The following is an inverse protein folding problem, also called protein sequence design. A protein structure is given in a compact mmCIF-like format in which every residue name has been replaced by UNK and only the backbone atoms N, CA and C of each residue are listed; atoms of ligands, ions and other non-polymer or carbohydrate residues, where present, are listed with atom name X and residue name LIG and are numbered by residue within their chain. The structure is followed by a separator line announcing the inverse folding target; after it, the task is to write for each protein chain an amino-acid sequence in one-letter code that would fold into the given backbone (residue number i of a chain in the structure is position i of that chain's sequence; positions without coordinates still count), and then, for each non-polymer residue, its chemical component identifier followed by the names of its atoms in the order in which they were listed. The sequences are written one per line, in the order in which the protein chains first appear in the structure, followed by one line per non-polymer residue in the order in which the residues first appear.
data_IF_002568378299
#
_entry.id   IF_002568378299
#
_cell.length_a   1.000
_cell.length_b   1.000
_cell.length_c   1.000
_cell.angle_alpha   90.00
_cell.angle_beta   90.00
_cell.angle_gamma   90.00
#
_symmetry.space_group_name_H-M   'P 1'
#
loop_
_entity.id
_entity.type
_entity.pdbx_description
1 polymer ?
#
# COMPACT_ATOMS: atom_id res chain seq x y z
N UNK A 1 -8.01 -2.86 -11.43
CA UNK A 1 -6.75 -2.02 -11.43
C UNK A 1 -7.65 -0.91 -12.09
N UNK A 2 -7.04 0.12 -11.71
CA UNK A 2 -8.15 1.53 -12.23
C UNK A 2 -7.64 1.82 -13.50
N UNK A 3 -8.73 1.70 -14.73
CA UNK A 3 -7.72 1.59 -16.16
C UNK A 3 -7.36 3.01 -16.73
N UNK A 4 -8.45 4.04 -16.11
CA UNK A 4 -7.94 5.48 -16.59
C UNK A 4 -6.26 6.02 -15.80
N UNK A 5 -5.73 5.09 -15.18
CA UNK A 5 -3.99 5.53 -15.06
C UNK A 5 -3.57 4.23 -15.26
N UNK A 6 -3.71 3.52 -16.04
CA UNK A 6 -3.29 2.31 -16.40
C UNK A 6 -2.53 2.55 -18.41
N UNK A 7 -1.95 3.46 -18.21
CA UNK A 7 -1.36 3.92 -19.54
C UNK A 7 -0.04 3.21 -19.67
N UNK A 8 0.60 3.60 -20.90
CA UNK A 8 1.67 3.38 -21.24
C UNK A 8 2.75 3.52 -20.58
N UNK A 9 3.02 4.70 -19.60
CA UNK A 9 3.82 4.88 -18.60
C UNK A 9 4.26 4.21 -17.13
N UNK A 10 2.68 3.17 -17.44
CA UNK A 10 2.44 2.33 -16.27
C UNK A 10 1.91 3.03 -14.98
N UNK A 11 2.84 2.42 -13.47
CA UNK A 11 2.13 2.92 -12.77
C UNK A 11 2.41 4.03 -11.91
N UNK A 12 3.48 4.47 -12.45
CA UNK A 12 3.95 6.13 -12.59
C UNK A 12 2.14 7.50 -12.99
N UNK A 13 1.46 7.24 -13.89
CA UNK A 13 0.44 8.26 -13.91
C UNK A 13 -0.05 7.85 -12.63
N UNK A 14 -0.45 6.84 -12.16
CA UNK A 14 -1.57 6.65 -10.78
C UNK A 14 -0.80 7.43 -9.85
N UNK A 15 0.53 7.21 -9.75
CA UNK A 15 1.44 8.07 -8.33
C UNK A 15 1.54 9.47 -8.69
N UNK A 16 1.35 9.91 -9.95
CA UNK A 16 1.25 11.66 -9.96
C UNK A 16 0.51 11.77 -9.85
N UNK A 17 -0.89 11.27 -10.50
CA UNK A 17 -2.15 11.69 -10.66
C UNK A 17 -2.28 12.19 -8.65
N UNK A 18 -1.99 11.32 -8.42
CA UNK A 18 -2.24 11.28 -6.93
C UNK A 18 -1.42 11.99 -5.67
N UNK A 19 -0.28 12.20 -6.13
CA UNK A 19 0.80 13.53 -5.61
C UNK A 19 -0.05 14.36 -5.58
N UNK A 20 -0.63 15.05 -7.60
CA UNK A 20 -1.57 16.50 -7.60
C UNK A 20 -2.54 17.02 -6.53
N UNK A 21 -2.91 15.64 -6.49
CA UNK A 21 -3.93 15.01 -4.86
C UNK A 21 -3.61 16.06 -3.76
N UNK A 22 -2.44 15.23 -3.42
CA UNK A 22 -1.83 15.92 -2.01
C UNK A 22 -1.26 16.85 -1.62
N UNK A 23 -0.77 17.68 -3.26
CA UNK A 23 -0.78 18.98 -3.02
C UNK A 23 -1.46 19.97 -2.67
N UNK A 24 -2.96 19.43 -3.10
CA UNK A 24 -3.83 20.18 -2.66
C UNK A 24 -4.37 20.39 -0.92
N UNK A 25 -3.75 19.34 -0.46
CA UNK A 25 -3.74 19.40 1.13
C UNK A 25 -2.99 19.60 1.98
N UNK A 26 -1.59 19.55 1.62
CA UNK A 26 -0.80 20.05 1.73
C UNK A 26 0.47 20.93 1.17
N UNK A 27 1.61 22.15 1.77
CA UNK A 27 2.45 22.85 1.33
C UNK A 27 3.64 22.28 1.37
N UNK A 28 3.71 21.42 2.45
CA UNK A 28 5.22 20.55 2.37
C UNK A 28 5.61 19.72 1.90
N UNK A 29 7.11 19.64 1.11
CA UNK A 29 7.79 18.99 -0.03
C UNK A 29 7.74 17.75 0.48
N UNK A 30 7.99 17.42 1.86
CA UNK A 30 8.18 16.03 2.54
C UNK A 30 6.93 15.42 2.28
N UNK A 31 5.76 15.79 2.48
CA UNK A 31 4.37 14.73 2.02
C UNK A 31 4.66 14.19 0.50
N UNK A 32 5.27 13.20 0.22
CA UNK A 32 5.14 12.58 -1.09
C UNK A 32 4.35 11.64 -1.35
N UNK A 33 3.97 11.12 -2.16
CA UNK A 33 3.88 9.09 -2.11
C UNK A 33 4.47 8.39 -1.48
N UNK A 34 5.99 8.74 -1.41
CA UNK A 34 6.37 7.70 -1.39
C UNK A 34 6.91 7.91 -0.01
N UNK A 35 6.74 9.19 0.60
CA UNK A 35 7.10 9.19 1.90
C UNK A 35 5.72 8.47 2.82
N UNK A 36 4.38 8.93 2.10
CA UNK A 36 3.71 8.22 2.93
C UNK A 36 3.72 7.05 2.74
N UNK A 37 3.90 6.25 1.97
CA UNK A 37 3.95 4.72 1.96
C UNK A 37 5.05 4.52 2.87
N UNK A 38 6.04 4.77 2.40
CA UNK A 38 6.84 4.87 4.03
C UNK A 38 6.55 5.12 5.49
N UNK A 39 5.80 6.01 5.74
CA UNK A 39 4.92 6.02 6.59
C UNK A 39 3.86 4.97 7.59
N UNK A 40 3.35 4.66 6.10
CA UNK A 40 2.58 3.11 6.36
C UNK A 40 3.35 2.07 6.30
N UNK A 41 4.58 1.62 5.84
CA UNK A 41 5.78 0.58 6.32
C UNK A 41 5.74 0.60 7.79
N UNK A 42 6.44 2.00 8.08
CA UNK A 42 6.70 1.94 9.79
C UNK A 42 5.04 1.83 10.38
N UNK A 43 4.69 2.03 10.25
CA UNK A 43 2.71 1.99 11.01
C UNK A 43 2.81 0.17 11.19
N UNK A 44 2.93 -0.27 9.83
CA UNK A 44 2.81 -1.59 9.39
C UNK A 44 3.40 -2.66 10.22
N UNK A 45 5.41 -2.10 10.65
CA UNK A 45 5.90 -3.11 11.61
C UNK A 45 5.95 -2.74 13.20
N UNK A 46 4.92 -1.11 13.00
CA UNK A 46 4.89 -1.03 14.83
C UNK A 46 3.94 -2.32 15.03
N UNK A 47 3.01 -1.83 14.07
CA UNK A 47 1.61 -3.28 14.44
C UNK A 47 1.84 -4.17 14.30
N UNK A 48 2.87 -4.58 14.34
CA UNK A 48 3.33 -6.15 14.36
C UNK A 48 2.65 -6.94 12.92
N UNK A 49 2.57 -6.08 12.15
CA UNK A 49 2.23 -6.66 10.69
C UNK A 49 2.88 -7.81 9.95
N UNK A 50 2.79 -9.17 9.80
CA UNK A 50 3.40 -9.88 9.16
C UNK A 50 4.40 -9.33 8.17
N UNK A 51 5.64 -10.04 7.67
CA UNK A 51 6.56 -9.53 6.34
C UNK A 51 5.59 -9.59 5.37
N UNK A 52 4.91 -10.97 4.76
CA UNK A 52 4.40 -11.34 3.87
C UNK A 52 2.83 -10.49 4.15
N UNK A 53 2.13 -10.10 4.37
CA UNK A 53 1.20 -9.42 4.55
C UNK A 53 1.17 -7.57 4.06
N UNK A 54 2.64 -7.12 5.27
CA UNK A 54 3.46 -6.19 4.60
C UNK A 54 3.67 -5.75 3.21
N UNK A 55 4.50 -6.45 2.62
CA UNK A 55 5.00 -6.78 1.32
C UNK A 55 3.59 -6.71 0.05
N UNK A 56 2.53 -7.87 0.61
CA UNK A 56 1.06 -7.53 -0.01
C UNK A 56 0.26 -6.35 -0.02
N UNK A 57 0.41 -5.18 1.03
CA UNK A 57 -0.15 -4.11 1.07
C UNK A 57 0.91 -2.89 0.06
N UNK A 58 1.68 -3.31 0.52
CA UNK A 58 2.98 -2.53 -0.20
C UNK A 58 3.12 -2.43 -1.75
N UNK A 59 2.63 -3.75 -2.26
CA UNK A 59 2.55 -3.87 -3.64
C UNK A 59 4.18 -4.72 -3.93
N UNK A 60 4.80 -5.26 -2.66
CA UNK A 60 6.27 -6.25 -2.96
C UNK A 60 5.92 -7.47 -3.37
N UNK A 61 5.04 -8.12 -3.04
CA UNK A 61 4.51 -9.80 -3.34
C UNK A 61 5.62 -10.11 -4.82
N UNK A 62 6.66 -10.49 -4.49
CA UNK A 62 6.99 -11.51 -5.84
C UNK A 62 5.87 -12.71 -6.02
N UNK A 63 5.98 -13.03 -7.37
CA UNK A 63 4.71 -13.85 -8.11
C UNK A 63 5.60 -15.46 -7.21
N UNK A 64 4.73 -15.98 -6.41
CA UNK A 64 4.74 -17.48 -5.90
C UNK A 64 4.47 -17.22 -4.44
N UNK A 65 5.18 -16.49 -3.91
CA UNK A 65 5.03 -16.21 -1.90
C UNK A 65 3.58 -15.83 -1.69
N UNK A 66 2.65 -15.48 -2.22
CA UNK A 66 1.45 -14.98 -2.27
C UNK A 66 0.08 -16.09 -1.98
N UNK A 67 0.69 -17.16 -2.86
CA UNK A 67 0.00 -18.30 -3.72
C UNK A 67 0.34 -19.13 -2.31
N UNK A 68 1.39 -19.54 -1.75
CA UNK A 68 1.49 -20.49 -0.99
C UNK A 68 0.99 -20.36 0.48
N UNK A 69 0.80 -19.24 1.10
CA UNK A 69 0.51 -18.36 2.46
C UNK A 69 -0.70 -18.12 2.29
N UNK A 70 -1.72 -17.56 1.67
CA UNK A 70 -2.93 -17.30 1.90
C UNK A 70 -4.12 -18.35 1.42
N UNK A 71 -5.35 -19.06 1.53
CA UNK A 71 -6.12 -19.55 1.48
C UNK A 71 -6.59 -18.47 -0.39
N UNK A 72 -8.32 -18.98 -0.40
CA UNK A 72 -8.56 -18.44 -1.53
C UNK A 72 -8.53 -16.69 -1.08
N UNK A 73 -8.83 -15.82 -2.87
CA UNK A 73 -9.00 -14.72 -2.59
C UNK A 73 -9.40 -13.80 -1.16
N UNK A 74 -11.02 -14.44 -1.22
CA UNK A 74 -11.56 -13.45 0.05
C UNK A 74 -11.08 -13.73 1.09
N UNK A 75 -10.17 -14.99 1.76
CA UNK A 75 -9.30 -15.01 2.99
C UNK A 75 -8.40 -14.07 3.32
N UNK A 76 -7.70 -13.41 1.52
CA UNK A 76 -6.65 -12.71 1.76
C UNK A 76 -6.97 -11.23 2.04
N UNK A 77 -7.95 -11.04 0.89
CA UNK A 77 -8.60 -9.38 1.00
C UNK A 77 -8.95 -9.44 2.47
N UNK A 78 -9.67 -10.16 3.68
CA UNK A 78 -9.70 -9.77 5.23
C UNK A 78 -8.63 -10.00 5.92
N UNK A 79 -7.65 -10.75 5.58
CA UNK A 79 -6.41 -10.57 6.23
C UNK A 79 -5.59 -9.08 6.19
N UNK A 80 -5.86 -8.60 5.11
CA UNK A 80 -4.49 -7.60 4.60
C UNK A 80 -5.85 -6.23 4.95
N UNK A 81 -7.04 -6.32 4.83
CA UNK A 81 -8.34 -5.73 5.71
C UNK A 81 -7.42 -5.27 7.05
N UNK A 82 -7.46 -6.66 7.94
CA UNK A 82 -7.49 -6.55 9.16
C UNK A 82 -5.75 -5.83 9.71
N UNK A 83 -4.99 -6.00 8.91
CA UNK A 83 -3.47 -6.13 8.78
C UNK A 83 -3.64 -3.93 8.54
N UNK A 84 -4.28 -3.88 8.09
CA UNK A 84 -4.36 -2.32 7.83
C UNK A 84 -5.00 -1.39 8.84
N UNK A 85 -6.01 -1.96 9.40
CA UNK A 85 -7.12 -1.39 10.29
C UNK A 85 -6.09 -1.73 12.10
N UNK A 86 -5.02 -2.33 12.05
CA UNK A 86 -4.27 -2.45 13.15
C UNK A 86 -3.03 -1.22 12.48
N UNK A 87 -2.96 -1.01 11.69
CA UNK A 87 -1.71 -0.02 11.27
C UNK A 87 -2.73 1.19 11.25
N UNK A 88 -4.05 1.29 11.44
CA UNK A 88 -4.62 2.50 12.03
C UNK A 88 -4.56 3.11 13.01
N UNK A 89 -4.40 2.29 13.43
CA UNK A 89 -4.34 2.46 15.83
C UNK A 89 -3.23 2.55 16.05
N UNK A 90 -2.35 2.73 14.99
CA UNK A 90 -0.98 2.84 15.92
C UNK A 90 -0.33 4.32 15.76
N UNK A 91 -0.36 4.88 16.52
CA UNK A 91 0.12 6.34 16.63
C UNK A 91 1.90 6.44 16.34
#
# INVERSE_FOLDING_TARGET
MFPRYAGELGPTTASATLMKWIRLKTKDKKHTVHSLRHGMSDRLVIAEVSAVDRNAILGHLNAGVGEGTYGGRLAKLKALTKAMEKAWQVE
#
